data_IF_916246441990
#
_entry.id   IF_916246441990
#
_cell.length_a   1.000
_cell.length_b   1.000
_cell.length_c   1.000
_cell.angle_alpha   90.00
_cell.angle_beta   90.00
_cell.angle_gamma   90.00
#
_symmetry.space_group_name_H-M   'P 1'
#
loop_
_entity.id
_entity.type
_entity.pdbx_description
1 polymer ?
#
# COMPACT_ATOMS: atom_id res chain seq x y z
N UNK A 1 15.62 -3.27 10.10
CA UNK A 1 15.36 -1.80 9.13
C UNK A 1 15.41 -0.53 10.30
N UNK A 2 15.86 0.56 10.25
CA UNK A 2 15.87 1.71 10.69
C UNK A 2 14.76 2.23 11.24
N UNK A 3 14.55 3.48 12.49
CA UNK A 3 13.60 3.88 12.59
C UNK A 3 13.23 4.64 11.97
N UNK A 4 14.12 5.49 11.05
CA UNK A 4 13.91 6.51 9.82
C UNK A 4 13.61 5.87 8.53
N UNK A 5 13.72 4.71 8.54
CA UNK A 5 13.83 4.02 7.04
C UNK A 5 12.21 3.36 7.48
N UNK A 6 11.73 3.15 8.63
CA UNK A 6 10.38 2.76 8.95
C UNK A 6 9.61 3.93 9.18
N UNK A 7 9.23 5.26 9.45
CA UNK A 7 8.64 6.54 9.63
C UNK A 7 8.76 6.66 8.09
N UNK A 8 9.90 6.81 6.94
CA UNK A 8 9.30 7.20 5.59
C UNK A 8 8.60 5.44 4.95
N UNK A 9 8.60 4.45 5.04
CA UNK A 9 7.59 3.69 5.13
C UNK A 9 6.40 3.85 5.14
N UNK A 10 6.25 4.55 6.12
CA UNK A 10 4.59 4.29 7.06
C UNK A 10 4.56 5.89 5.89
N UNK A 11 5.53 6.90 5.71
CA UNK A 11 5.01 8.41 4.84
C UNK A 11 4.66 7.76 3.53
N UNK A 12 5.32 7.28 3.18
CA UNK A 12 5.26 7.20 1.81
C UNK A 12 3.61 5.86 1.32
N UNK A 13 3.34 5.04 2.02
CA UNK A 13 2.47 4.29 1.91
C UNK A 13 1.02 4.62 2.19
N UNK A 14 1.46 5.91 3.68
CA UNK A 14 0.22 6.62 3.45
C UNK A 14 -0.65 7.68 2.50
N UNK A 15 0.75 8.17 1.88
CA UNK A 15 0.46 9.09 1.17
C UNK A 15 0.13 8.57 -0.53
N UNK A 16 0.58 7.79 -0.87
CA UNK A 16 0.01 6.26 -1.59
C UNK A 16 -1.41 5.89 -1.04
N UNK A 17 -2.10 5.77 -0.47
CA UNK A 17 -3.21 5.26 0.03
C UNK A 17 -4.35 6.71 -0.33
N UNK A 18 -3.73 7.34 0.28
CA UNK A 18 -4.42 9.36 -0.13
C UNK A 18 -4.70 9.82 -1.11
N UNK A 19 -3.47 9.03 -2.00
CA UNK A 19 -3.59 10.03 -3.32
C UNK A 19 -4.22 8.78 -4.12
N UNK A 20 -4.31 7.27 -3.69
CA UNK A 20 -5.30 6.34 -4.46
C UNK A 20 -6.76 7.03 -4.32
N UNK A 21 -6.60 7.66 -2.78
CA UNK A 21 -8.50 8.05 -2.39
C UNK A 21 -8.72 9.32 -3.02
N UNK A 22 -7.71 9.99 -3.49
CA UNK A 22 -8.16 11.33 -4.02
C UNK A 22 -8.45 11.42 -5.67
N UNK A 23 -7.69 10.22 -6.25
CA UNK A 23 -8.17 9.70 -7.56
C UNK A 23 -8.82 9.25 -7.54
N UNK A 24 -9.50 7.90 -6.81
CA UNK A 24 -11.25 7.58 -6.79
C UNK A 24 -11.92 8.21 -6.09
N UNK A 25 -12.06 9.34 -5.16
CA UNK A 25 -12.97 9.48 -4.40
C UNK A 25 -13.60 8.80 -3.92
N UNK A 26 -14.83 9.24 -2.81
CA UNK A 26 -15.21 8.47 -1.97
C UNK A 26 -15.45 8.98 -0.51
N UNK A 27 -15.89 8.47 0.27
CA UNK A 27 -15.83 8.97 1.62
C UNK A 27 -15.01 8.54 2.62
N UNK A 28 -15.22 9.71 3.73
CA UNK A 28 -13.84 9.13 5.23
C UNK A 28 -13.43 7.48 4.95
N UNK A 29 -14.41 6.94 5.00
CA UNK A 29 -14.67 5.47 5.57
C UNK A 29 -13.76 4.40 4.39
N UNK A 30 -13.91 5.55 2.99
CA UNK A 30 -13.01 4.70 1.57
C UNK A 30 -11.25 5.37 2.36
N UNK A 31 -11.13 6.47 2.11
CA UNK A 31 -9.52 6.98 2.75
C UNK A 31 -9.26 6.17 3.72
N UNK A 32 -9.29 5.99 4.82
CA UNK A 32 -9.21 4.45 5.81
C UNK A 32 -8.64 3.14 5.72
N UNK A 33 -9.59 3.02 4.66
CA UNK A 33 -9.72 1.63 3.71
C UNK A 33 -7.93 2.13 3.03
N UNK A 34 -8.36 2.59 2.01
CA UNK A 34 -7.32 2.71 1.32
C UNK A 34 -5.92 3.10 1.83
N UNK A 35 -5.73 3.58 3.29
CA UNK A 35 -4.67 4.16 3.63
C UNK A 35 -4.32 2.06 4.22
N UNK A 36 -5.33 1.68 4.86
CA UNK A 36 -4.71 0.51 5.76
C UNK A 36 -4.45 -0.50 4.60
N UNK A 37 -5.33 -0.73 3.37
CA UNK A 37 -4.64 -1.56 1.96
C UNK A 37 -3.41 -1.21 1.30
N UNK A 38 -3.08 0.31 1.65
CA UNK A 38 -1.62 0.78 1.24
C UNK A 38 -0.75 0.19 2.09
N UNK A 39 -0.87 0.26 3.28
CA UNK A 39 0.14 -0.16 4.24
C UNK A 39 0.45 -1.27 3.84
N UNK A 40 -1.15 -2.77 4.34
CA UNK A 40 -0.70 -3.81 3.93
C UNK A 40 -0.05 -4.45 2.72
N UNK A 41 -0.26 -3.68 1.52
CA UNK A 41 0.05 -4.33 0.22
C UNK A 41 1.53 -3.48 0.52
N UNK A 42 2.23 -2.46 1.01
CA UNK A 42 3.54 -2.23 1.19
C UNK A 42 4.64 -2.75 2.13
N UNK A 43 4.13 -2.81 2.91
CA UNK A 43 4.81 -3.64 3.51
C UNK A 43 5.27 -5.41 3.58
N UNK A 44 4.35 -6.24 2.96
CA UNK A 44 4.33 -7.06 2.43
C UNK A 44 4.93 -7.26 1.46
N UNK A 45 4.79 -6.20 0.40
CA UNK A 45 6.20 -6.47 -0.71
C UNK A 45 7.57 -6.59 -0.26
N UNK A 46 7.85 -5.39 0.48
CA UNK A 46 9.05 -4.70 1.76
C UNK A 46 9.47 -5.82 2.24
N UNK A 47 8.94 -6.84 2.93
CA UNK A 47 9.17 -7.95 3.81
C UNK A 47 9.66 -9.37 2.79
N UNK A 48 8.14 -9.38 1.55
CA UNK A 48 8.65 -10.04 0.11
C UNK A 48 9.87 -10.18 -0.31
N UNK A 49 10.32 -8.87 -0.83
CA UNK A 49 11.76 -8.52 -1.20
C UNK A 49 12.71 -9.26 -0.81
N UNK A 50 12.85 -8.63 0.73
CA UNK A 50 13.91 -9.02 1.98
C UNK A 50 14.18 -10.23 1.79
N UNK A 51 12.83 -11.29 1.79
CA UNK A 51 13.58 -12.67 2.41
C UNK A 51 13.56 -13.33 0.80
N UNK A 52 13.83 -12.21 -0.12
CA UNK A 52 13.77 -13.29 -1.70
C UNK A 52 15.18 -12.38 -1.98
N UNK A 53 15.73 -11.83 -1.34
CA UNK A 53 16.74 -10.75 -1.42
C UNK A 53 17.16 -10.25 -2.82
N UNK A 54 15.73 -9.50 -2.84
CA UNK A 54 15.48 -8.81 -4.21
C UNK A 54 15.92 -6.98 -3.55
N UNK A 55 16.41 -6.07 -4.18
CA UNK A 55 16.97 -4.97 -3.70
C UNK A 55 16.55 -3.62 -4.98
N UNK A 56 15.23 -4.19 -5.72
CA UNK A 56 14.84 -3.56 -6.46
C UNK A 56 14.20 -2.16 -5.79
N UNK A 57 14.50 -0.75 -6.85
CA UNK A 57 14.83 0.37 -6.32
C UNK A 57 14.35 0.74 -4.65
N UNK A 58 16.24 -0.43 -3.97
CA UNK A 58 16.32 -0.20 -2.70
C UNK A 58 16.72 1.76 -2.54
N UNK A 59 15.92 2.22 -1.01
CA UNK A 59 16.23 3.30 -0.53
C UNK A 59 16.55 2.90 0.82
N UNK A 60 18.03 2.94 1.27
CA UNK A 60 18.55 2.03 2.41
C UNK A 60 18.27 0.89 2.51
N UNK A 61 17.87 0.65 3.55
CA UNK A 61 17.35 -0.98 4.21
C UNK A 61 15.85 -0.89 3.27
N UNK A 62 15.06 0.01 3.07
CA UNK A 62 14.04 -0.45 2.08
C UNK A 62 13.95 -0.42 0.93
N UNK A 63 12.77 -1.90 0.71
CA UNK A 63 12.82 -1.83 -0.76
C UNK A 63 11.75 -1.37 -1.29
N UNK A 64 11.77 0.00 -1.87
CA UNK A 64 11.14 0.47 -1.75
C UNK A 64 9.80 0.47 -3.57
N UNK A 65 10.78 -0.04 -4.23
CA UNK A 65 10.37 -0.50 -5.72
C UNK A 65 9.25 -1.51 -5.55
N UNK A 66 9.58 -2.22 -4.99
CA UNK A 66 8.63 -3.25 -4.68
C UNK A 66 7.22 -3.25 -3.58
N UNK A 67 7.57 -2.31 -2.44
CA UNK A 67 6.93 -2.20 -1.89
C UNK A 67 5.77 -1.28 -2.33
N UNK A 68 6.25 -0.24 -3.30
CA UNK A 68 5.14 0.30 -3.84
C UNK A 68 4.54 -0.61 -5.16
N UNK A 69 5.08 -1.02 -5.80
CA UNK A 69 4.55 -1.92 -7.11
C UNK A 69 3.37 -3.14 -6.11
N UNK A 70 3.43 -3.63 -5.04
CA UNK A 70 1.91 -4.23 -4.27
C UNK A 70 1.60 -3.43 -3.81
N UNK A 71 1.96 -2.20 -2.85
CA UNK A 71 0.64 -1.22 -2.59
C UNK A 71 -0.33 -0.98 -3.71
N UNK A 72 0.01 -0.85 -5.08
CA UNK A 72 -0.81 -0.19 -6.02
C UNK A 72 -1.33 -1.36 -6.38
N UNK A 73 -0.98 -3.03 -6.43
CA UNK A 73 -2.12 -4.16 -6.90
C UNK A 73 -2.95 -4.00 -5.78
N UNK A 74 -2.61 -4.43 -4.37
CA UNK A 74 -3.56 -4.51 -2.99
C UNK A 74 -4.34 -3.56 -2.98
N UNK A 75 -4.15 -2.42 -3.78
CA UNK A 75 -5.09 -0.99 -3.86
C UNK A 75 -5.94 -1.23 -4.84
N UNK A 76 -5.52 -1.53 -6.04
CA UNK A 76 -6.34 -1.95 -7.30
C UNK A 76 -7.53 -3.20 -7.01
N UNK A 77 -6.97 -4.27 -6.52
CA UNK A 77 -7.79 -5.51 -5.58
C UNK A 77 -9.07 -4.70 -4.86
N UNK A 78 -8.42 -4.49 -3.78
CA UNK A 78 -9.27 -3.96 -2.60
C UNK A 78 -10.37 -2.88 -3.11
N UNK A 79 -9.78 -2.00 -3.99
CA UNK A 79 -10.79 -1.02 -4.86
C UNK A 79 -11.53 -1.75 -5.90
N UNK A 80 -11.62 -2.87 -6.58
CA UNK A 80 -12.38 -3.63 -6.99
C UNK A 80 -13.49 -4.50 -6.64
N UNK A 81 -12.57 -5.32 -5.65
CA UNK A 81 -13.74 -5.78 -4.30
C UNK A 81 -14.73 -4.52 -3.69
N UNK A 82 -14.50 -3.69 -3.36
CA UNK A 82 -15.55 -2.62 -3.08
C UNK A 82 -16.12 -2.00 -3.52
N UNK A 83 -16.32 -2.69 -4.75
CA UNK A 83 -17.36 -2.12 -6.03
C UNK A 83 -18.18 -3.10 -5.86
N UNK A 84 -17.86 -4.22 -5.28
CA UNK A 84 -18.99 -5.55 -5.51
C UNK A 84 -20.17 -5.38 -4.39
N UNK A 85 -21.55 -5.23 -4.67
CA UNK A 85 -22.58 -5.10 -4.47
C UNK A 85 -23.07 -6.21 -3.91
N UNK A 86 -23.07 -6.80 -3.26
CA UNK A 86 -24.02 -8.12 -1.89
C UNK A 86 -25.33 -8.31 -2.22
N UNK A 87 -25.66 -8.36 -3.01
CA UNK A 87 -27.50 -8.49 -3.08
C UNK A 87 -28.26 -9.21 -1.95
N UNK A 88 -28.51 -8.67 -1.01
CA UNK A 88 -29.47 -9.38 0.44
C UNK A 88 -30.36 -10.01 -0.27
N UNK A 89 -30.50 -11.50 -0.32
CA UNK A 89 -32.10 -11.67 -0.47
C UNK A 89 -32.25 -12.01 0.45
#
# INVERSE_FOLDING_TARGET
MTPQAFLFGVLVSTLIGALFHLWRGGSLKRLILYVALSWLGFWAGHLLASQLNWNFAAVGPLNLGMAILTAVIVLAVGYWLSLVKIEKQ
#
